data_IF_998265536328
#
_entry.id   IF_998265536328
#
_cell.length_a   1.000
_cell.length_b   1.000
_cell.length_c   1.000
_cell.angle_alpha   90.00
_cell.angle_beta   90.00
_cell.angle_gamma   90.00
#
_symmetry.space_group_name_H-M   'P 1'
#
loop_
_entity.id
_entity.type
_entity.pdbx_description
1 polymer ?
#
# COMPACT_ATOMS: atom_id res chain seq x y z
N UNK A 1 32.54 3.28 -15.68
CA UNK A 1 30.80 3.32 -16.53
C UNK A 1 30.31 2.12 -16.19
N UNK A 2 28.93 2.32 -15.27
CA UNK A 2 28.56 1.21 -15.09
C UNK A 2 27.52 0.98 -16.52
N UNK A 3 27.37 0.04 -17.01
CA UNK A 3 26.56 -0.55 -17.95
C UNK A 3 25.17 -1.21 -17.30
N UNK A 4 24.07 -0.65 -17.72
CA UNK A 4 22.44 -0.75 -17.27
C UNK A 4 22.50 -2.47 -17.76
N UNK A 5 22.74 -3.46 -17.24
CA UNK A 5 22.62 -4.81 -17.67
C UNK A 5 21.18 -4.69 -17.84
N UNK A 6 20.08 -5.19 -19.40
CA UNK A 6 19.07 -5.63 -19.65
C UNK A 6 18.51 -6.35 -18.42
N UNK A 7 19.12 -7.12 -17.47
CA UNK A 7 18.75 -7.33 -16.37
C UNK A 7 17.94 -6.51 -15.43
N UNK A 8 18.34 -4.93 -15.19
CA UNK A 8 18.00 -4.49 -14.83
C UNK A 8 16.45 -3.62 -15.25
N UNK A 9 16.54 -3.75 -16.23
CA UNK A 9 15.34 -3.46 -17.54
C UNK A 9 13.95 -3.58 -17.06
N UNK A 10 14.16 -5.40 -16.56
CA UNK A 10 13.18 -6.17 -16.19
C UNK A 10 12.08 -5.74 -15.26
N UNK A 11 13.15 -5.17 -14.05
CA UNK A 11 12.54 -4.63 -12.69
C UNK A 11 11.70 -3.21 -13.05
N UNK A 12 11.90 -2.39 -14.05
CA UNK A 12 11.00 -1.72 -15.03
C UNK A 12 9.62 -2.02 -15.16
N UNK A 13 9.71 -3.55 -15.36
CA UNK A 13 8.06 -4.14 -15.52
C UNK A 13 6.97 -3.70 -14.70
N UNK A 14 7.80 -3.87 -13.44
CA UNK A 14 7.18 -3.36 -11.89
C UNK A 14 6.66 -2.11 -11.55
N UNK A 15 6.66 -1.54 -12.69
CA UNK A 15 6.00 -0.08 -12.59
C UNK A 15 5.17 0.34 -14.22
N UNK A 16 4.61 -0.97 -14.78
CA UNK A 16 3.60 -0.97 -15.58
C UNK A 16 2.22 -0.84 -15.09
N UNK A 17 2.09 -1.81 -13.90
CA UNK A 17 0.68 -1.32 -13.12
C UNK A 17 0.21 0.42 -12.65
N UNK A 18 1.32 0.76 -12.45
CA UNK A 18 0.92 2.75 -12.10
C UNK A 18 1.14 3.07 -13.13
N UNK A 19 1.79 2.92 -14.32
CA UNK A 19 1.41 3.61 -15.70
C UNK A 19 0.46 2.97 -15.96
N UNK A 20 -0.27 1.66 -16.00
CA UNK A 20 -1.52 1.62 -16.69
C UNK A 20 -2.85 2.39 -16.16
N UNK A 21 -2.59 2.44 -14.46
CA UNK A 21 -3.55 3.17 -14.36
C UNK A 21 -3.47 4.80 -14.12
N UNK A 22 -2.11 5.41 -14.84
CA UNK A 22 -1.91 6.92 -15.21
C UNK A 22 -2.72 6.93 -16.17
N UNK A 23 -2.18 6.17 -17.20
CA UNK A 23 -3.10 5.97 -18.87
C UNK A 23 -4.67 6.21 -18.74
N UNK A 24 -4.78 4.93 -18.04
CA UNK A 24 -6.52 4.81 -17.79
C UNK A 24 -7.47 5.36 -17.14
N UNK A 25 -7.18 6.79 -15.98
CA UNK A 25 -7.38 7.60 -15.53
C UNK A 25 -7.32 8.78 -16.16
N UNK A 26 -6.28 9.14 -17.40
CA UNK A 26 -6.11 10.35 -18.32
C UNK A 26 -7.51 9.77 -19.32
N UNK A 27 -7.69 8.81 -19.66
CA UNK A 27 -8.18 8.42 -20.72
C UNK A 27 -9.75 8.46 -20.43
N UNK A 28 -9.91 7.46 -19.27
CA UNK A 28 -11.59 7.11 -19.56
C UNK A 28 -12.35 6.26 -19.56
N UNK A 29 -13.29 5.68 -19.72
CA UNK A 29 -14.17 4.29 -19.84
C UNK A 29 -13.48 3.04 -19.76
N UNK A 30 -13.42 2.30 -20.65
CA UNK A 30 -12.81 1.24 -20.33
C UNK A 30 -11.15 0.91 -20.09
N UNK A 31 -10.59 2.05 -20.73
CA UNK A 31 -8.89 1.73 -20.21
C UNK A 31 -8.93 2.21 -18.88
N UNK A 32 -9.71 2.53 -18.07
CA UNK A 32 -9.89 2.42 -16.89
C UNK A 32 -9.71 0.67 -15.89
N UNK A 33 -9.98 -0.09 -16.72
CA UNK A 33 -9.83 -1.35 -16.88
C UNK A 33 -8.08 -2.30 -16.98
N UNK A 34 -7.64 -1.61 -17.98
CA UNK A 34 -6.56 -1.61 -18.21
C UNK A 34 -5.40 -2.32 -17.09
N UNK A 35 -5.00 -1.66 -15.96
CA UNK A 35 -4.22 -2.18 -15.04
C UNK A 35 -5.51 -3.62 -13.83
N UNK A 36 -6.36 -2.79 -13.97
CA UNK A 36 -6.93 -3.98 -13.43
C UNK A 36 -6.93 -5.41 -13.88
N UNK A 37 -6.98 -5.58 -15.52
CA UNK A 37 -6.99 -6.83 -16.26
C UNK A 37 -5.70 -7.33 -16.66
N UNK A 38 -4.41 -5.98 -16.17
CA UNK A 38 -3.25 -6.42 -16.51
C UNK A 38 -2.94 -7.19 -15.11
N UNK A 39 -3.01 -6.85 -13.54
CA UNK A 39 -3.16 -7.35 -12.55
C UNK A 39 -3.08 -8.99 -12.34
N UNK A 40 -4.55 -9.12 -12.22
CA UNK A 40 -5.43 -9.98 -12.23
C UNK A 40 -5.04 -11.25 -13.16
N UNK A 41 -5.05 -10.69 -14.58
CA UNK A 41 -5.05 -11.73 -14.99
C UNK A 41 -4.02 -11.84 -16.03
N UNK A 42 -3.34 -11.21 -16.61
CA UNK A 42 -2.38 -10.68 -17.16
C UNK A 42 -0.81 -11.60 -16.50
N UNK A 43 -0.28 -11.02 -15.37
CA UNK A 43 0.27 -11.32 -14.49
C UNK A 43 0.11 -12.65 -14.02
N UNK A 44 -1.19 -13.18 -13.53
CA UNK A 44 -1.41 -14.68 -13.07
C UNK A 44 -1.26 -15.72 -14.49
N UNK A 45 -1.82 -15.55 -15.62
CA UNK A 45 -1.37 -16.36 -16.58
C UNK A 45 0.40 -16.07 -17.12
N UNK A 46 0.81 -15.11 -16.68
CA UNK A 46 2.68 -14.81 -17.24
C UNK A 46 3.13 -16.04 -16.18
N UNK A 47 3.08 -15.82 -14.59
CA UNK A 47 3.72 -16.48 -14.05
C UNK A 47 3.51 -17.86 -14.20
N UNK A 48 2.14 -18.35 -14.71
CA UNK A 48 1.83 -19.80 -14.75
C UNK A 48 3.16 -20.34 -16.07
N UNK A 49 3.33 -19.50 -17.49
CA UNK A 49 3.78 -19.64 -18.05
C UNK A 49 5.30 -19.93 -18.19
N UNK A 50 5.80 -18.62 -17.17
CA UNK A 50 7.25 -18.25 -17.05
C UNK A 50 7.52 -18.36 -15.82
N UNK A 51 7.58 -19.21 -14.92
CA UNK A 51 7.45 -19.62 -13.59
C UNK A 51 8.97 -20.48 -13.80
N UNK A 52 10.20 -19.26 -13.60
CA UNK A 52 11.24 -19.78 -13.44
C UNK A 52 12.31 -20.42 -11.85
N UNK A 53 11.87 -21.68 -11.63
CA UNK A 53 12.29 -22.11 -10.81
C UNK A 53 13.79 -21.90 -10.39
N UNK A 54 14.60 -21.06 -11.19
CA UNK A 54 15.94 -20.33 -10.23
C UNK A 54 15.90 -19.15 -10.60
N UNK A 55 15.92 -18.88 -9.57
CA UNK A 55 16.25 -17.46 -9.65
C UNK A 55 16.86 -16.87 -8.81
N UNK A 56 18.58 -17.11 -8.96
CA UNK A 56 19.67 -16.31 -8.33
C UNK A 56 19.54 -15.06 -7.73
N UNK A 57 19.83 -14.91 -6.39
CA UNK A 57 19.58 -13.22 -5.80
C UNK A 57 20.91 -12.50 -7.52
N UNK A 58 20.68 -12.18 -8.04
CA UNK A 58 21.60 -10.96 -8.74
C UNK A 58 21.82 -10.20 -8.46
N UNK A 59 23.38 -9.88 -7.91
CA UNK A 59 23.60 -8.45 -7.20
C UNK A 59 23.56 -7.39 -7.85
N UNK A 60 22.86 -6.31 -7.85
CA UNK A 60 22.08 -5.17 -8.03
C UNK A 60 23.22 -3.96 -7.59
N UNK A 61 23.24 -2.91 -8.03
CA UNK A 61 23.74 -1.72 -7.47
C UNK A 61 22.68 -1.38 -7.14
N UNK A 62 23.31 -0.75 -5.52
CA UNK A 62 22.04 -0.67 -4.85
C UNK A 62 21.43 1.16 -5.24
N UNK A 63 21.68 2.01 -6.22
CA UNK A 63 21.97 3.12 -7.15
C UNK A 63 20.05 2.78 -8.07
N UNK A 64 20.19 1.51 -8.72
CA UNK A 64 19.38 1.14 -9.42
C UNK A 64 17.75 0.65 -8.81
N UNK A 65 18.02 0.17 -7.20
CA UNK A 65 16.86 -0.22 -6.62
C UNK A 65 16.40 0.46 -5.97
N UNK A 66 17.15 1.84 -5.57
CA UNK A 66 16.93 3.00 -4.70
C UNK A 66 16.27 3.95 -5.42
N UNK A 67 16.82 4.36 -7.11
CA UNK A 67 15.96 4.76 -8.06
C UNK A 67 14.47 4.11 -8.63
N UNK A 68 14.80 3.18 -8.49
CA UNK A 68 13.19 2.12 -8.30
C UNK A 68 12.44 2.43 -7.95
N UNK A 69 12.62 2.31 -6.34
CA UNK A 69 12.01 2.46 -5.70
C UNK A 69 11.05 4.07 -5.02
N UNK A 70 12.14 5.05 -5.41
CA UNK A 70 11.50 5.94 -5.83
C UNK A 70 10.44 6.47 -6.91
N UNK A 71 10.83 5.79 -7.89
CA UNK A 71 9.56 5.92 -9.08
C UNK A 71 8.15 5.30 -8.82
N UNK A 72 8.81 4.00 -7.94
CA UNK A 72 7.43 3.13 -7.34
C UNK A 72 6.54 4.79 -6.59
N UNK A 73 7.31 5.28 -5.75
CA UNK A 73 6.36 6.59 -4.83
C UNK A 73 6.11 7.57 -5.62
N UNK A 74 6.72 8.15 -6.48
CA UNK A 74 5.88 8.98 -7.50
C UNK A 74 5.29 8.30 -8.21
N UNK A 75 5.01 6.97 -9.44
CA UNK A 75 4.21 6.77 -10.04
C UNK A 75 2.58 6.13 -9.15
N UNK A 76 3.20 5.87 -7.81
CA UNK A 76 1.89 5.41 -7.14
C UNK A 76 1.02 6.73 -6.73
N UNK A 77 1.98 8.36 -6.50
CA UNK A 77 1.42 9.13 -6.27
C UNK A 77 0.54 9.88 -7.74
N UNK A 78 1.02 9.72 -8.67
CA UNK A 78 0.55 10.07 -9.54
C UNK A 78 -0.48 9.52 -10.28
N UNK A 79 -0.84 7.57 -9.55
CA UNK A 79 -1.63 7.32 -9.91
C UNK A 79 -3.14 7.60 -8.83
N UNK A 80 -2.92 8.29 -7.75
CA UNK A 80 -4.18 8.95 -6.88
C UNK A 80 -3.96 10.09 -7.27
N UNK A 81 -3.20 10.71 -8.12
CA UNK A 81 -3.38 12.35 -8.16
C UNK A 81 -4.33 12.02 -9.97
N UNK A 82 -4.03 11.05 -10.68
CA UNK A 82 -4.65 10.79 -12.12
C UNK A 82 -6.19 10.24 -11.79
N UNK A 83 -6.40 9.59 -10.80
CA UNK A 83 -7.88 9.06 -9.92
C UNK A 83 -8.48 10.77 -9.40
N UNK A 84 -8.18 11.60 -9.05
CA UNK A 84 -8.77 12.86 -8.42
C UNK A 84 -8.83 13.40 -9.89
N UNK A 85 -7.94 13.85 -10.28
CA UNK A 85 -7.83 14.58 -11.74
C UNK A 85 -8.67 14.18 -12.68
N UNK A 86 -9.05 12.59 -13.23
CA UNK A 86 -10.00 12.21 -13.95
C UNK A 86 -11.84 12.52 -13.59
N UNK A 87 -11.70 12.35 -11.93
CA UNK A 87 -12.90 12.54 -11.70
C UNK A 87 -13.47 14.05 -12.04
N UNK A 88 -12.11 14.98 -11.20
CA UNK A 88 -12.35 16.61 -11.82
C UNK A 88 -12.63 17.12 -12.66
N UNK A 89 -12.26 16.30 -14.30
CA UNK A 89 -11.87 16.67 -15.29
C UNK A 89 -13.46 16.56 -15.72
N UNK A 90 -13.94 15.48 -15.60
CA UNK A 90 -15.17 14.72 -16.32
C UNK A 90 -14.59 14.01 -16.98
N UNK A 91 -13.26 13.49 -17.22
CA UNK A 91 -13.00 12.08 -17.71
C UNK A 91 -13.57 11.26 -17.47
N UNK A 92 -13.73 10.43 -16.11
CA UNK A 92 -14.33 9.79 -15.18
C UNK A 92 -15.38 9.84 -15.15
N UNK A 93 -16.33 9.13 -15.66
CA UNK A 93 -18.42 9.52 -15.29
C UNK A 93 -18.34 7.88 -14.60
N UNK A 94 -19.74 8.01 -14.17
CA UNK A 94 -20.53 7.13 -14.28
C UNK A 94 -20.07 5.97 -13.10
N UNK A 95 -19.98 5.11 -13.76
CA UNK A 95 -19.78 3.55 -13.43
C UNK A 95 -17.92 3.45 -13.19
N UNK A 96 -17.35 4.23 -14.46
CA UNK A 96 -15.87 4.47 -14.53
C UNK A 96 -15.12 4.70 -13.82
N UNK A 97 -15.47 5.57 -12.88
CA UNK A 97 -15.28 5.81 -11.56
C UNK A 97 -14.56 5.08 -10.46
N UNK A 98 -15.65 3.87 -10.75
CA UNK A 98 -15.52 2.85 -9.95
C UNK A 98 -14.62 1.55 -10.17
N UNK A 99 -14.72 1.36 -11.26
CA UNK A 99 -13.55 1.30 -11.94
C UNK A 99 -11.94 1.34 -12.04
N UNK A 100 -12.16 2.73 -11.98
CA UNK A 100 -10.81 3.42 -12.00
C UNK A 100 -10.62 4.00 -10.64
N UNK A 101 -11.28 3.77 -9.58
CA UNK A 101 -11.11 3.22 -8.14
C UNK A 101 -10.25 1.99 -8.01
N UNK A 102 -10.85 0.68 -8.14
CA UNK A 102 -11.21 -0.21 -7.96
C UNK A 102 -9.15 -0.52 -8.13
N UNK A 103 -9.06 -0.04 -10.08
CA UNK A 103 -7.57 -0.14 -10.76
C UNK A 103 -6.55 0.41 -9.76
N UNK A 104 -7.03 1.67 -9.33
CA UNK A 104 -6.03 2.43 -8.87
C UNK A 104 -5.80 1.73 -7.25
N UNK A 105 -6.69 1.02 -6.81
CA UNK A 105 -6.59 0.22 -5.00
C UNK A 105 -5.98 -0.88 -5.64
N UNK A 106 -5.98 -1.57 -6.79
CA UNK A 106 -4.67 -3.15 -6.81
C UNK A 106 -3.47 -2.00 -7.29
N UNK A 107 -3.34 -1.42 -8.15
CA UNK A 107 -1.69 -0.50 -8.21
C UNK A 107 -1.62 -0.40 -6.75
N UNK A 108 -2.14 0.41 -5.41
CA UNK A 108 -1.57 0.86 -4.57
C UNK A 108 -1.36 -0.16 -3.68
N UNK A 109 -2.38 -1.54 -3.54
CA UNK A 109 -1.89 -2.58 -3.42
C UNK A 109 -0.26 -3.51 -3.22
N UNK A 110 -0.02 -3.63 -4.78
CA UNK A 110 0.95 -4.25 -5.22
C UNK A 110 2.22 -3.33 -5.72
N UNK A 111 2.17 -2.48 -5.77
CA UNK A 111 3.00 -1.20 -5.73
C UNK A 111 3.24 -0.22 -4.70
N UNK A 112 2.36 0.62 -4.24
CA UNK A 112 2.46 1.79 -3.02
C UNK A 112 2.59 1.09 -1.55
N UNK A 113 1.87 -0.21 -1.25
CA UNK A 113 2.16 -0.57 0.26
C UNK A 113 3.19 -1.49 0.37
N UNK A 114 3.55 -2.43 -0.90
CA UNK A 114 4.94 -3.58 -1.07
C UNK A 114 6.24 -2.05 -1.01
N UNK A 115 5.65 -1.24 -1.93
CA UNK A 115 7.18 0.00 -1.40
C UNK A 115 7.67 0.54 -0.45
N UNK A 116 6.25 1.24 0.55
CA UNK A 116 6.12 1.45 1.49
C UNK A 116 6.55 0.54 2.66
N UNK A 117 6.29 -0.96 2.62
CA UNK A 117 6.95 -1.86 3.31
C UNK A 117 8.50 -1.93 3.27
N UNK A 118 8.98 -2.08 2.35
CA UNK A 118 10.76 -1.92 2.07
C UNK A 118 11.14 -0.48 2.62
N UNK A 119 10.51 0.51 2.69
CA UNK A 119 10.70 2.06 2.71
C UNK A 119 10.91 2.70 4.31
N UNK A 120 10.13 1.80 5.07
CA UNK A 120 9.42 2.58 6.55
C UNK A 120 10.65 1.03 7.24
N UNK A 121 11.23 0.20 6.62
CA UNK A 121 12.56 -0.82 7.22
C UNK A 121 13.92 0.38 7.40
N UNK A 122 13.94 0.97 6.07
CA UNK A 122 15.54 2.01 5.93
C UNK A 122 15.74 2.66 7.45
N UNK A 123 16.57 2.62 7.35
CA UNK A 123 17.02 3.60 8.63
C UNK A 123 16.91 4.77 8.54
N UNK A 124 17.52 5.64 7.37
CA UNK A 124 17.55 7.24 7.15
C UNK A 124 15.78 7.69 6.56
N UNK A 125 15.57 9.01 7.47
CA UNK A 125 14.49 9.03 8.13
C UNK A 125 13.90 9.45 6.74
N UNK A 126 14.71 10.08 5.37
CA UNK A 126 13.89 10.23 4.06
C UNK A 126 13.52 9.25 3.36
N UNK A 127 13.88 7.95 3.71
CA UNK A 127 13.30 6.81 2.99
C UNK A 127 11.71 6.22 3.91
N UNK A 128 12.48 6.38 5.34
CA UNK A 128 10.88 6.29 6.57
C UNK A 128 9.68 7.19 5.76
N UNK A 129 10.24 8.66 5.41
CA UNK A 129 9.05 9.51 5.59
C UNK A 129 8.52 9.08 3.75
N UNK A 130 8.74 9.10 2.82
CA UNK A 130 8.32 8.30 1.67
C UNK A 130 7.47 6.90 1.87
N UNK A 131 8.01 6.57 2.93
CA UNK A 131 7.08 5.09 3.00
C UNK A 131 6.22 5.02 3.84
N UNK A 132 6.01 6.18 4.89
CA UNK A 132 4.97 6.62 5.51
C UNK A 132 3.48 7.69 4.97
N UNK A 133 4.55 8.30 3.36
CA UNK A 133 3.88 9.07 2.52
C UNK A 133 2.86 8.24 2.04
N UNK A 134 3.52 7.02 1.28
CA UNK A 134 3.11 6.02 0.68
C UNK A 134 1.18 5.57 1.74
N UNK A 135 1.92 5.30 2.64
CA UNK A 135 0.61 4.58 3.61
C UNK A 135 -0.27 5.66 3.98
N UNK A 136 -0.11 6.98 4.57
CA UNK A 136 -0.75 8.16 4.52
C UNK A 136 -1.96 8.07 2.74
N UNK A 137 -1.52 7.77 1.74
CA UNK A 137 -2.42 7.99 0.64
C UNK A 137 -2.86 6.73 0.65
N UNK A 138 -2.56 5.98 1.39
CA UNK A 138 -4.13 4.87 1.30
C UNK A 138 -4.61 4.42 2.98
N UNK A 139 -4.50 5.78 3.10
CA UNK A 139 -5.49 5.52 4.95
C UNK A 139 -4.86 4.48 6.15
N UNK A 140 -3.94 3.92 5.95
CA UNK A 140 -2.97 3.07 6.62
C UNK A 140 -1.70 3.20 7.37
N UNK A 141 -1.66 4.60 7.93
CA UNK A 141 -0.42 5.43 8.11
C UNK A 141 0.25 4.22 9.77
N UNK A 142 -1.05 3.68 10.34
CA UNK A 142 -0.59 3.39 11.72
C UNK A 142 -0.16 1.89 10.89
N UNK A 143 -0.23 1.19 10.03
CA UNK A 143 0.90 0.30 9.74
C UNK A 143 2.27 0.50 10.12
N UNK A 144 3.05 1.39 9.95
CA UNK A 144 4.23 1.77 10.09
C UNK A 144 4.58 1.50 11.36
N UNK A 145 3.47 1.88 12.71
CA UNK A 145 4.15 1.38 14.39
C UNK A 145 4.09 -0.32 14.09
N UNK A 146 2.24 -0.73 13.71
CA UNK A 146 2.41 -2.13 14.34
C UNK A 146 3.26 -3.22 13.81
N UNK A 147 3.83 -2.88 11.74
CA UNK A 147 4.17 -3.74 11.59
C UNK A 147 5.89 -3.86 12.16
N UNK A 148 6.75 -2.95 12.18
CA UNK A 148 7.81 -2.48 12.87
C UNK A 148 7.96 -2.60 14.55
N UNK A 149 7.26 -2.77 15.28
CA UNK A 149 7.05 -2.36 16.62
C UNK A 149 6.36 -3.75 17.01
N UNK A 150 5.08 -4.32 16.32
CA UNK A 150 4.36 -5.72 17.15
C UNK A 150 4.60 -6.72 15.94
N UNK A 151 4.33 -6.37 15.00
CA UNK A 151 4.18 -7.70 13.70
C UNK A 151 6.03 -8.29 14.17
N UNK A 152 6.79 -8.17 13.25
CA UNK A 152 7.85 -8.50 13.72
C UNK A 152 8.36 -9.22 14.74
N UNK A 153 7.77 -8.64 16.07
CA UNK A 153 8.35 -9.23 17.16
C UNK A 153 7.23 -10.67 17.47
N UNK A 154 6.08 -10.63 16.88
CA UNK A 154 5.17 -11.47 17.46
C UNK A 154 4.80 -12.03 16.72
N UNK A 155 4.94 -11.89 15.23
CA UNK A 155 4.49 -12.94 14.07
C UNK A 155 4.68 -14.57 14.55
N UNK A 156 3.56 -15.08 14.06
CA UNK A 156 3.39 -16.45 14.89
C UNK A 156 3.04 -16.67 15.61
N UNK A 157 2.20 -15.58 16.54
CA UNK A 157 2.10 -16.15 17.90
C UNK A 157 0.82 -15.52 18.10
N UNK A 158 -0.21 -15.77 18.61
CA UNK A 158 -1.86 -15.23 19.10
C UNK A 158 -1.89 -13.98 19.53
N UNK A 159 -0.47 -13.31 20.20
CA UNK A 159 -0.53 -11.59 20.52
C UNK A 159 -0.21 -10.57 19.43
N UNK A 160 -0.01 -11.25 18.05
CA UNK A 160 -0.02 -10.58 16.74
C UNK A 160 -1.43 -10.27 15.96
N UNK A 161 -1.85 -9.16 15.67
CA UNK A 161 -2.91 -8.92 15.67
C UNK A 161 -3.07 -9.75 13.51
N UNK A 162 -1.81 -9.47 13.17
CA UNK A 162 -1.54 -9.80 11.47
C UNK A 162 -1.16 -11.02 11.25
N UNK A 163 -1.39 -11.75 12.27
CA UNK A 163 -1.06 -13.95 12.70
C UNK A 163 -2.65 -14.32 12.12
N UNK A 164 -2.64 -14.70 11.17
CA UNK A 164 -4.10 -16.13 10.69
C UNK A 164 -3.80 -16.99 11.51
N UNK A 165 -5.29 -17.31 12.09
CA UNK A 165 -5.36 -18.72 13.22
C UNK A 165 -5.87 -19.61 12.37
N UNK A 166 -5.38 -20.69 13.09
CA UNK A 166 -5.60 -21.98 12.32
C UNK A 166 -7.15 -21.91 12.27
N UNK A 167 -7.97 -22.34 10.89
CA UNK A 167 -9.05 -22.60 10.83
C UNK A 167 -9.81 -20.87 10.41
N UNK A 168 -9.12 -20.23 10.32
CA UNK A 168 -9.88 -19.02 10.32
C UNK A 168 -9.99 -18.49 9.00
N UNK A 169 -11.35 -17.86 8.22
CA UNK A 169 -11.48 -17.69 7.11
C UNK A 169 -10.59 -16.37 6.98
N UNK A 170 -10.35 -16.42 5.49
CA UNK A 170 -9.95 -14.85 4.80
C UNK A 170 -10.53 -13.74 5.14
N UNK A 171 -11.87 -14.27 5.36
CA UNK A 171 -12.59 -12.63 5.59
C UNK A 171 -12.82 -12.69 6.68
N UNK A 172 -13.04 -13.49 7.66
CA UNK A 172 -13.18 -13.23 9.39
C UNK A 172 -11.74 -12.68 9.55
N UNK A 173 -10.44 -13.13 9.05
CA UNK A 173 -8.99 -12.71 9.47
C UNK A 173 -9.08 -11.05 8.71
N UNK A 174 -9.56 -10.51 7.80
CA UNK A 174 -9.38 -9.63 7.52
C UNK A 174 -10.53 -8.07 8.29
N UNK A 175 -11.63 -8.70 8.44
CA UNK A 175 -12.58 -7.91 9.69
C UNK A 175 -12.05 -8.19 10.98
N UNK A 176 -11.05 -9.00 11.56
CA UNK A 176 -10.06 -9.16 12.87
C UNK A 176 -9.28 -8.31 12.83
N UNK A 177 -8.51 -8.37 11.73
CA UNK A 177 -6.61 -7.92 11.79
C UNK A 177 -6.78 -6.24 11.43
N UNK A 178 -7.59 -5.58 10.92
CA UNK A 178 -7.54 -4.48 10.50
C UNK A 178 -7.99 -3.54 11.75
N UNK A 179 -8.36 -3.49 12.88
CA UNK A 179 -8.93 -2.92 13.68
C UNK A 179 -7.78 -3.24 14.90
N UNK A 180 -7.92 -4.84 14.82
CA UNK A 180 -7.19 -5.03 15.62
C UNK A 180 -5.27 -4.47 15.78
N UNK A 181 -4.46 -4.43 14.47
CA UNK A 181 -3.87 -3.62 14.46
C UNK A 181 -3.57 -1.99 14.98
N UNK A 182 -4.29 -1.63 14.29
CA UNK A 182 -4.96 0.01 14.87
C UNK A 182 -4.69 0.38 16.07
N UNK A 183 -5.21 -0.87 16.98
CA UNK A 183 -5.65 -0.86 18.59
C UNK A 183 -4.21 -0.83 19.54
N UNK A 184 -3.71 -1.89 18.11
CA UNK A 184 -1.91 -2.19 18.96
C UNK A 184 -1.08 -1.44 18.49
N UNK A 185 -0.91 -0.61 17.29
CA UNK A 185 -0.25 -0.03 17.19
C UNK A 185 -0.25 1.30 18.14
N UNK A 186 -1.36 1.81 18.37
CA UNK A 186 -2.07 2.68 19.47
C UNK A 186 -0.95 2.29 20.89
N UNK A 187 -1.47 1.29 21.29
CA UNK A 187 -0.67 0.99 22.42
C UNK A 187 0.27 0.65 22.69
N UNK A 188 1.27 0.43 21.61
CA UNK A 188 2.48 0.24 21.38
C UNK A 188 3.01 1.73 21.81
N UNK A 189 2.72 2.87 20.71
CA UNK A 189 3.32 4.20 21.04
C UNK A 189 2.55 4.96 22.25
N UNK A 190 1.56 4.58 22.71
CA UNK A 190 1.18 4.60 24.37
C UNK A 190 2.10 4.54 25.15
N UNK A 191 2.05 3.21 25.35
CA UNK A 191 3.37 2.56 26.25
C UNK A 191 4.62 3.20 26.16
N UNK A 192 5.13 3.73 24.93
CA UNK A 192 6.31 4.50 24.84
C UNK A 192 6.42 5.77 25.28
N UNK A 193 5.48 6.36 25.33
CA UNK A 193 5.25 8.33 25.85
C UNK A 193 4.81 8.02 27.07
N UNK A 194 4.20 6.49 27.55
CA UNK A 194 4.11 6.58 29.01
C UNK A 194 5.68 6.34 30.02
N UNK A 195 6.45 5.52 29.21
CA UNK A 195 7.88 5.61 29.36
C UNK A 195 8.54 6.97 29.41
N UNK A 196 8.28 7.79 28.89
CA UNK A 196 8.58 9.19 28.29
C UNK A 196 8.02 10.53 29.23
N UNK A 197 6.68 9.61 30.57
CA UNK A 197 6.21 10.64 31.05
C UNK A 197 5.68 11.95 30.33
N UNK A 198 4.82 11.52 28.99
CA UNK A 198 4.32 12.27 28.27
C UNK A 198 2.84 11.74 28.13
N UNK A 199 2.00 12.36 27.84
CA UNK A 199 0.59 12.66 27.55
C UNK A 199 0.21 11.20 26.03
N UNK A 200 0.28 10.09 26.34
CA UNK A 200 0.02 8.80 25.93
C UNK A 200 -0.96 8.90 24.65
N UNK A 201 -2.02 9.68 24.46
CA UNK A 201 -2.80 9.93 23.37
C UNK A 201 -3.02 11.68 22.39
N UNK A 202 -1.75 12.14 23.28
CA UNK A 202 -2.00 13.73 22.15
C UNK A 202 -0.89 13.48 21.38
N UNK A 203 -0.22 14.84 20.70
CA UNK A 203 0.39 15.00 19.11
C UNK A 203 1.84 14.79 19.05
N UNK A 204 2.29 13.96 20.39
CA UNK A 204 3.40 13.06 20.49
C UNK A 204 3.07 11.26 20.29
N UNK A 205 2.08 11.17 20.07
CA UNK A 205 1.61 9.75 19.57
C UNK A 205 1.80 9.72 17.72
N UNK A 206 2.75 8.89 17.49
CA UNK A 206 2.87 8.99 15.93
C UNK A 206 0.84 8.57 15.49
N UNK A 207 0.09 7.56 16.07
CA UNK A 207 -0.69 7.16 15.34
C UNK A 207 -1.99 8.12 15.16
N UNK A 208 -2.07 8.69 16.60
CA UNK A 208 -2.89 9.74 16.33
C UNK A 208 -2.76 10.86 15.70
N UNK A 209 -1.50 11.37 15.37
CA UNK A 209 -0.83 12.55 14.10
C UNK A 209 -1.71 11.62 12.84
N UNK A 210 -1.09 10.24 12.40
CA UNK A 210 -1.53 9.92 11.75
C UNK A 210 -3.05 9.49 11.07
N UNK A 211 -3.66 9.86 11.95
CA UNK A 211 -5.14 9.82 11.70
C UNK A 211 -5.59 10.95 11.58
N UNK A 212 -5.06 12.33 12.38
CA UNK A 212 -5.44 13.56 11.89
C UNK A 212 -4.82 14.00 10.61
N UNK A 213 -4.14 13.50 10.22
CA UNK A 213 -3.15 13.58 9.27
C UNK A 213 -4.37 13.29 8.00
N UNK A 214 -4.72 11.58 8.23
CA UNK A 214 -5.52 11.03 7.16
C UNK A 214 -7.14 12.05 7.31
N UNK A 215 -7.57 12.07 8.20
CA UNK A 215 -8.45 12.89 8.30
C UNK A 215 -8.39 14.54 7.02
N UNK A 216 -7.78 14.83 7.33
CA UNK A 216 -6.89 16.49 6.60
C UNK A 216 -7.11 16.15 4.82
N UNK A 217 -6.74 14.90 5.07
CA UNK A 217 -6.34 14.82 3.54
C UNK A 217 -7.76 14.22 3.01
N UNK A 218 -8.78 13.42 3.84
CA UNK A 218 -9.97 13.47 3.88
C UNK A 218 -10.78 14.43 3.07
N UNK A 219 -10.94 15.03 4.33
CA UNK A 219 -11.28 16.38 4.34
C UNK A 219 -10.91 17.43 2.82
N UNK A 220 -9.43 17.58 3.17
CA UNK A 220 -9.06 17.98 1.54
C UNK A 220 -9.73 17.24 0.36
N UNK A 221 -9.79 16.25 0.33
CA UNK A 221 -10.26 15.46 -0.91
C UNK A 221 -11.82 16.14 -1.25
N UNK A 222 -12.65 15.84 0.04
CA UNK A 222 -14.12 16.47 0.17
C UNK A 222 -14.03 17.86 -0.45
N UNK A 223 -13.60 18.81 0.32
CA UNK A 223 -13.67 19.90 0.24
C UNK A 223 -13.25 20.56 -1.10
N UNK A 224 -12.38 20.27 -1.71
CA UNK A 224 -11.61 20.58 -3.29
C UNK A 224 -12.09 19.82 -4.24
N UNK A 225 -12.55 18.79 -4.41
CA UNK A 225 -13.16 17.85 -5.52
C UNK A 225 -14.33 16.70 -5.66
N UNK A 226 -14.89 17.07 -4.00
CA UNK A 226 -16.09 16.73 -3.79
C UNK A 226 -16.36 15.20 -2.80
N UNK A 227 -18.12 14.98 -2.75
CA UNK A 227 -17.82 13.19 -2.70
C UNK A 227 -17.57 12.34 -3.41
N UNK A 228 -17.92 12.17 -4.51
CA UNK A 228 -17.40 11.56 -5.20
C UNK A 228 -15.95 11.29 -5.63
N UNK A 229 -14.96 11.91 -5.73
CA UNK A 229 -13.77 12.05 -5.34
C UNK A 229 -13.10 11.32 -4.02
N UNK A 230 -13.98 11.74 -2.76
CA UNK A 230 -13.49 11.38 -1.38
C UNK A 230 -14.12 9.60 -1.75
N UNK A 231 -14.88 9.12 -1.75
CA UNK A 231 -15.54 7.84 -1.92
C UNK A 231 -14.56 6.85 -3.46
N UNK A 232 -14.38 7.87 -4.29
CA UNK A 232 -13.47 6.84 -4.85
C UNK A 232 -11.77 6.74 -3.94
N UNK A 233 -11.50 7.49 -3.66
CA UNK A 233 -10.03 7.80 -2.56
C UNK A 233 -10.69 6.66 -1.53
N UNK A 234 -11.64 6.22 -0.74
CA UNK A 234 -11.51 5.42 0.32
C UNK A 234 -11.69 3.94 -0.38
N UNK A 235 -12.35 4.01 -1.53
CA UNK A 235 -12.68 2.59 -2.20
C UNK A 235 -11.04 2.30 -2.61
N UNK A 236 -10.38 3.00 -3.40
CA UNK A 236 -8.85 2.54 -3.20
C UNK A 236 -7.73 2.51 -2.38
N UNK A 237 -8.15 2.70 -1.21
CA UNK A 237 -7.64 2.27 0.06
C UNK A 237 -7.91 1.20 0.64
N UNK A 238 -9.19 1.23 0.51
CA UNK A 238 -9.89 -0.28 0.95
C UNK A 238 -9.29 -1.85 0.19
N UNK A 239 -9.17 -1.45 -0.91
CA UNK A 239 -8.41 -2.42 -2.23
C UNK A 239 -7.28 -2.98 -1.81
N UNK A 240 -6.38 -1.52 -1.74
CA UNK A 240 -5.25 -1.83 -1.32
C UNK A 240 -4.83 -2.72 0.25
N UNK A 241 -6.11 -2.00 1.40
CA UNK A 241 -5.80 -2.69 2.79
C UNK A 241 -5.94 -4.22 2.56
N UNK A 242 -7.51 -4.54 1.87
CA UNK A 242 -7.53 -5.50 1.47
C UNK A 242 -6.91 -6.49 0.85
N UNK A 243 -5.67 -6.40 0.03
CA UNK A 243 -4.92 -7.05 -0.51
C UNK A 243 -3.72 -7.07 0.58
N UNK A 244 -3.26 -6.16 0.92
CA UNK A 244 -2.31 -6.32 2.30
C UNK A 244 -2.82 -7.45 2.77
N UNK A 245 -3.98 -7.39 3.51
CA UNK A 245 -4.21 -8.13 4.36
C UNK A 245 -4.53 -10.26 3.77
N UNK A 246 -5.14 -10.02 3.21
CA UNK A 246 -5.20 -10.89 2.12
C UNK A 246 -3.70 -11.84 2.20
N UNK A 247 -2.86 -10.82 1.92
CA UNK A 247 -1.05 -11.90 1.57
C UNK A 247 -0.98 -11.60 3.20
N UNK A 248 -0.83 -11.01 4.11
CA UNK A 248 -0.77 -11.23 5.63
C UNK A 248 -1.39 -12.74 6.03
N UNK A 249 -2.81 -12.70 5.18
CA UNK A 249 -3.09 -14.13 5.38
C UNK A 249 -2.62 -15.49 5.15
N UNK A 250 -2.22 -15.46 3.70
CA UNK A 250 -1.99 -16.50 2.82
C UNK A 250 -0.18 -16.53 3.72
N UNK A 251 0.58 -15.78 3.55
CA UNK A 251 1.81 -16.43 4.52
C UNK A 251 1.96 -16.53 5.60
N UNK A 252 0.98 -16.40 6.23
CA UNK A 252 1.18 -16.29 8.12
C UNK A 252 -0.05 -17.69 7.89
N UNK A 253 -1.00 -17.81 7.61
CA UNK A 253 -1.99 -19.34 7.78
C UNK A 253 -1.29 -20.22 7.94
N UNK A 254 -1.74 -21.18 9.13
CA UNK A 254 -0.80 -22.43 9.77
C UNK A 254 1.02 -22.04 9.80
N UNK A 255 1.20 -21.05 10.17
CA UNK A 255 2.41 -20.93 10.79
C UNK A 255 2.52 -20.61 12.60
N UNK A 256 1.35 -20.15 12.95
CA UNK A 256 0.90 -20.17 14.64
C UNK A 256 1.38 -21.52 15.46
N UNK A 257 2.52 -21.01 16.61
CA UNK A 257 3.42 -21.43 17.32
C UNK A 257 3.03 -21.43 18.88
#
# INVERSE_FOLDING_TARGET
>A
MNTVSFHSLRYSVSLVPSLLVIAGNISGGYWTLLNTLFTLFFLVITDWFFADETLQPVPHSAFIADAITILHVLTHTLSIASLIYGIRSGTLTDSFIWCAALSTGLNSGVSGIITAHELIHRDKLFWRAMGIWNLLTVNYTHFFIEHIKGHHKLVATPADPATARFGETSYGFVVRTIPAQFVSALRIEAARLKRQQKFEYGLSNFVVVGVLAQLALMSGIYWLFGATALFAFVMQSAVAIFLLELTNYAEHYGLER
#
